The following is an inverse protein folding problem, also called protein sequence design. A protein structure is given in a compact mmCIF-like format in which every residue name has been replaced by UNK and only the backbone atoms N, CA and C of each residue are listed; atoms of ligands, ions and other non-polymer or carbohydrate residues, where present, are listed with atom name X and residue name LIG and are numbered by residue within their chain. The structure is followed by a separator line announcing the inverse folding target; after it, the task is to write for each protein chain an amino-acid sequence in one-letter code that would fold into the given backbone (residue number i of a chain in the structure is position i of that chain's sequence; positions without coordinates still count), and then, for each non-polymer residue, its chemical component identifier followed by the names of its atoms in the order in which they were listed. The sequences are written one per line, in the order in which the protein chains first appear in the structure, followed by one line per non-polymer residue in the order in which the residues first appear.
data_IF_129399795716
#
_entry.id   IF_129399795716
#
_cell.length_a   1.000
_cell.length_b   1.000
_cell.length_c   1.000
_cell.angle_alpha   90.00
_cell.angle_beta   90.00
_cell.angle_gamma   90.00
#
_symmetry.space_group_name_H-M   'P 1'
#
loop_
_entity.id
_entity.type
_entity.pdbx_description
1 polymer ?
#
# COMPACT_ATOMS: atom_id res chain seq x y z
N UNK A 1 -2.47 10.16 22.96
CA UNK A 1 -3.49 9.44 21.83
C UNK A 1 -2.76 8.99 21.02
N UNK A 2 -3.74 7.93 20.49
CA UNK A 2 -3.51 6.13 19.80
C UNK A 2 -3.00 6.56 18.46
N UNK A 3 -1.83 6.96 17.93
CA UNK A 3 -1.58 6.69 16.39
C UNK A 3 -1.85 5.49 15.49
N UNK A 4 -2.20 4.68 16.32
CA UNK A 4 -2.51 3.27 15.30
C UNK A 4 -4.27 3.10 15.19
N UNK A 5 -4.80 2.97 13.79
CA UNK A 5 -5.79 2.70 13.49
C UNK A 5 -6.20 1.43 13.98
N UNK A 6 -7.55 1.25 14.99
CA UNK A 6 -7.97 0.56 15.23
C UNK A 6 -8.98 -0.25 14.44
N UNK A 7 -9.37 0.65 13.26
CA UNK A 7 -9.78 -0.14 12.24
C UNK A 7 -9.76 -0.29 11.31
N UNK A 8 -8.32 -0.41 10.79
CA UNK A 8 -7.59 -0.58 9.45
C UNK A 8 -7.84 -1.93 8.87
N UNK A 9 -8.12 -3.25 9.89
CA UNK A 9 -8.74 -4.05 8.95
C UNK A 9 -10.13 -4.48 9.05
N UNK A 10 -11.29 -3.74 9.10
CA UNK A 10 -12.55 -3.99 9.06
C UNK A 10 -12.84 -2.49 7.68
N UNK A 11 -12.00 -1.94 7.57
CA UNK A 11 -12.19 -0.88 6.28
C UNK A 11 -11.15 -1.67 5.50
N UNK A 12 -10.00 -2.32 5.35
CA UNK A 12 -9.17 -3.33 4.18
C UNK A 12 -10.58 -4.58 4.01
N UNK A 13 -10.80 -5.57 4.65
CA UNK A 13 -12.13 -6.39 4.67
C UNK A 13 -12.91 -5.43 3.85
N UNK A 14 -13.83 -4.36 4.17
CA UNK A 14 -14.84 -3.52 3.34
C UNK A 14 -14.33 -3.18 1.85
N UNK A 15 -13.32 -2.69 1.56
CA UNK A 15 -12.30 -2.28 0.17
C UNK A 15 -12.55 -3.73 -0.28
N UNK A 16 -11.53 -5.08 -0.01
CA UNK A 16 -11.60 -6.51 -0.44
C UNK A 16 -13.53 -6.82 -0.80
N UNK A 17 -14.01 -6.47 -0.07
CA UNK A 17 -15.57 -6.87 -0.57
C UNK A 17 -15.99 -6.04 -1.81
N UNK A 18 -15.43 -5.16 -1.92
CA UNK A 18 -16.02 -4.02 -2.83
C UNK A 18 -15.44 -4.42 -4.24
N UNK A 19 -14.27 -5.01 -4.47
CA UNK A 19 -12.78 -5.87 -5.02
C UNK A 19 -14.00 -7.05 -5.58
N UNK A 20 -13.94 -7.75 -4.78
CA UNK A 20 -15.03 -8.91 -5.22
C UNK A 20 -16.36 -8.72 -5.64
N UNK A 21 -16.82 -7.97 -5.35
CA UNK A 21 -18.46 -7.27 -6.19
C UNK A 21 -18.13 -7.05 -7.25
N UNK A 22 -16.96 -5.60 -7.72
CA UNK A 22 -17.07 -5.56 -8.88
C UNK A 22 -16.85 -6.77 -10.02
N UNK A 23 -16.05 -8.35 -10.06
CA UNK A 23 -16.36 -9.19 -10.40
C UNK A 23 -17.64 -8.88 -11.23
N UNK A 24 -17.62 -8.86 -12.90
CA UNK A 24 -18.68 -8.59 -13.36
C UNK A 24 -18.40 -9.79 -14.66
N UNK A 25 -17.55 -10.65 -14.57
CA UNK A 25 -16.67 -12.13 -15.46
C UNK A 25 -17.60 -13.22 -15.10
N UNK A 26 -17.41 -13.49 -13.38
CA UNK A 26 -17.55 -14.61 -13.09
C UNK A 26 -18.99 -14.82 -12.64
N UNK A 27 -19.41 -16.05 -13.11
CA UNK A 27 -20.97 -16.50 -12.89
C UNK A 27 -21.32 -16.19 -11.66
N UNK A 28 -23.01 -15.08 -11.46
CA UNK A 28 -23.35 -15.32 -10.22
C UNK A 28 -22.96 -16.33 -8.71
N UNK A 29 -22.25 -15.98 -7.69
CA UNK A 29 -21.79 -16.96 -6.60
C UNK A 29 -20.32 -17.68 -6.27
N UNK A 30 -19.35 -17.68 -7.79
CA UNK A 30 -18.39 -17.66 -7.99
C UNK A 30 -18.00 -15.94 -8.02
N UNK A 31 -16.89 -15.43 -6.67
CA UNK A 31 -16.52 -14.38 -6.60
C UNK A 31 -14.66 -14.38 -6.71
N UNK A 32 -14.16 -13.81 -8.09
CA UNK A 32 -13.12 -14.27 -8.11
C UNK A 32 -12.99 -12.88 -7.90
N UNK A 33 -11.05 -12.58 -7.80
CA UNK A 33 -10.35 -11.44 -7.54
C UNK A 33 -9.60 -11.34 -8.79
N UNK A 34 -10.71 -10.65 -9.94
CA UNK A 34 -9.69 -10.51 -11.11
C UNK A 34 -8.53 -9.13 -11.04
N UNK A 35 -7.30 -9.19 -11.38
CA UNK A 35 -6.56 -8.19 -11.54
C UNK A 35 -7.35 -6.52 -11.94
N UNK A 36 -8.07 -6.84 -12.99
CA UNK A 36 -8.45 -5.25 -13.32
C UNK A 36 -9.20 -4.63 -12.05
N UNK A 37 -9.83 -5.54 -11.35
CA UNK A 37 -10.49 -5.05 -10.13
C UNK A 37 -9.76 -4.35 -9.03
N UNK A 38 -8.59 -5.18 -8.86
CA UNK A 38 -7.52 -4.47 -7.40
C UNK A 38 -7.50 -3.43 -7.67
N UNK A 39 -7.21 -2.37 -9.10
CA UNK A 39 -7.40 -1.22 -8.88
C UNK A 39 -7.72 -0.45 -8.11
N UNK A 40 -9.12 -1.52 -7.26
CA UNK A 40 -10.02 -0.22 -6.39
C UNK A 40 -9.04 -0.32 -4.74
N UNK A 41 -8.09 -0.92 -4.58
CA UNK A 41 -7.23 -1.01 -3.32
C UNK A 41 -6.23 0.33 -3.48
N UNK A 42 -5.90 0.78 -4.95
CA UNK A 42 -5.08 1.75 -4.97
C UNK A 42 -5.68 3.05 -3.87
N UNK A 43 -3.94 3.79 -3.37
CA UNK A 43 -4.60 4.65 -2.45
C UNK A 43 -5.31 3.92 -1.43
N UNK A 44 -5.15 2.69 -0.88
CA UNK A 44 -5.62 2.35 0.60
C UNK A 44 -4.61 3.18 1.64
N UNK A 45 -4.72 4.03 2.05
CA UNK A 45 -4.34 4.22 3.39
C UNK A 45 -4.17 3.11 4.43
N UNK A 46 -3.19 2.61 5.18
CA UNK A 46 -3.12 1.46 6.23
C UNK A 46 -3.44 2.19 7.34
N UNK A 47 -2.94 3.35 7.92
CA UNK A 47 -3.20 4.17 8.79
C UNK A 47 -3.95 5.33 8.27
N UNK A 48 -4.85 5.97 8.64
CA UNK A 48 -5.76 6.72 8.00
C UNK A 48 -5.19 7.97 9.47
N UNK A 49 -4.66 7.49 10.74
CA UNK A 49 -4.61 8.46 11.85
C UNK A 49 -3.15 8.97 11.52
N UNK A 50 -2.36 8.30 10.84
CA UNK A 50 -1.43 8.98 10.21
C UNK A 50 -1.01 8.52 8.77
N UNK A 51 -1.63 9.25 7.99
CA UNK A 51 -1.28 8.83 6.25
C UNK A 51 -0.01 9.47 6.08
N UNK A 52 0.69 8.78 4.94
CA UNK A 52 1.99 8.91 4.15
C UNK A 52 1.82 10.41 3.67
N UNK A 53 0.79 10.66 2.80
CA UNK A 53 0.70 11.99 2.45
C UNK A 53 0.89 12.79 3.40
N UNK A 54 0.29 12.83 4.86
CA UNK A 54 0.71 13.81 6.03
C UNK A 54 1.80 14.06 6.71
N UNK A 55 2.80 12.85 6.38
CA UNK A 55 3.70 12.51 7.31
C UNK A 55 4.75 12.77 6.54
N UNK A 56 5.38 12.45 4.94
CA UNK A 56 6.12 12.83 3.72
C UNK A 56 5.57 13.57 2.77
N UNK A 57 6.04 14.31 2.63
CA UNK A 57 5.65 15.61 1.52
C UNK A 57 6.31 15.10 -0.04
N UNK A 58 7.36 14.40 0.13
CA UNK A 58 8.76 14.11 -0.93
C UNK A 58 7.74 13.32 -1.95
N UNK A 59 8.11 13.86 -3.40
CA UNK A 59 7.40 13.16 -4.41
C UNK A 59 8.04 11.31 -4.11
N UNK A 60 6.59 10.60 -4.37
CA UNK A 60 7.01 9.14 -4.26
C UNK A 60 6.68 8.50 -5.58
N UNK A 61 7.59 7.76 -6.39
CA UNK A 61 6.93 7.37 -7.94
C UNK A 61 7.23 5.55 -7.21
N UNK A 62 6.28 5.27 -7.76
CA UNK A 62 6.17 3.34 -7.79
C UNK A 62 5.97 2.83 -9.09
N UNK A 63 6.36 1.83 -9.35
CA UNK A 63 6.13 0.92 -10.24
C UNK A 63 6.42 -0.42 -10.54
N UNK A 64 5.34 -1.43 -10.82
CA UNK A 64 5.54 -2.60 -11.29
C UNK A 64 5.46 -2.81 -12.30
N UNK A 65 6.68 -3.62 -12.51
CA UNK A 65 7.33 -4.50 -14.10
C UNK A 65 6.53 -5.40 -13.82
N UNK A 66 5.87 -6.43 -14.47
CA UNK A 66 5.18 -7.33 -14.34
C UNK A 66 5.73 -8.46 -15.55
N UNK A 67 6.22 -7.92 -16.50
CA UNK A 67 7.45 -8.80 -17.39
C UNK A 67 8.62 -9.02 -16.85
N UNK A 68 9.28 -8.03 -15.97
CA UNK A 68 10.60 -8.81 -15.46
C UNK A 68 10.84 -8.91 -14.08
N UNK A 69 9.00 -9.24 -13.56
CA UNK A 69 8.85 -9.42 -11.86
C UNK A 69 9.58 -8.40 -11.29
N UNK A 70 9.70 -7.30 -11.69
CA UNK A 70 10.07 -6.44 -10.35
C UNK A 70 9.40 -4.99 -9.96
N UNK A 71 9.22 -4.72 -8.70
CA UNK A 71 8.67 -4.20 -7.86
C UNK A 71 9.49 -2.47 -7.50
N UNK A 72 9.63 -1.49 -8.03
CA UNK A 72 10.41 -0.39 -7.62
C UNK A 72 9.75 0.79 -6.84
N UNK A 73 10.48 1.21 -6.00
CA UNK A 73 9.66 2.59 -4.85
C UNK A 73 11.14 3.51 -5.48
N UNK A 74 10.83 4.27 -5.77
CA UNK A 74 11.81 5.40 -5.91
C UNK A 74 11.42 6.89 -4.73
N UNK A 75 11.86 7.09 -4.37
CA UNK A 75 12.20 8.58 -3.40
C UNK A 75 13.06 9.52 -3.89
N UNK A 76 13.15 10.59 -4.67
CA UNK A 76 14.14 11.23 -5.34
C UNK A 76 14.55 12.24 -3.99
N UNK A 77 15.79 12.69 -4.33
CA UNK A 77 16.47 13.59 -2.91
C UNK A 77 15.76 14.86 -2.66
N UNK A 78 15.48 14.89 -1.33
CA UNK A 78 14.10 15.68 -0.79
C UNK A 78 15.00 16.45 0.32
N UNK A 79 14.50 17.80 1.04
CA UNK A 79 14.65 18.46 2.46
C UNK A 79 14.11 17.61 3.60
N UNK A 80 14.57 16.64 4.28
CA UNK A 80 14.00 15.98 5.78
C UNK A 80 12.98 17.49 6.19
N UNK A 81 13.94 18.10 6.79
CA UNK A 81 13.59 19.89 7.30
C UNK A 81 12.38 20.26 7.23
N UNK A 82 11.92 19.91 5.82
CA UNK A 82 11.14 21.07 5.24
C UNK A 82 10.21 19.96 4.47
N UNK A 83 10.24 19.07 4.43
CA UNK A 83 9.38 17.85 3.62
C UNK A 83 9.07 16.21 4.55
N UNK A 84 9.40 16.67 6.07
CA UNK A 84 8.83 15.56 6.82
C UNK A 84 8.21 16.18 7.74
N UNK A 85 6.88 15.65 8.46
CA UNK A 85 6.07 15.84 9.41
C UNK A 85 6.80 15.37 10.67
N UNK A 86 7.18 15.94 10.76
CA UNK A 86 8.53 15.28 12.69
C UNK A 86 7.76 15.65 13.86
N UNK A 87 7.86 14.80 14.87
CA UNK A 87 6.90 14.86 15.68
C UNK A 87 8.21 15.71 16.66
N UNK A 88 8.17 16.64 17.35
CA UNK A 88 9.12 17.27 18.48
C UNK A 88 10.23 16.45 18.82
N UNK A 89 11.12 16.50 18.98
CA UNK A 89 12.50 15.73 19.27
C UNK A 89 13.11 14.65 18.14
N UNK A 90 12.12 14.65 17.14
CA UNK A 90 13.02 13.59 16.03
C UNK A 90 14.24 14.07 15.70
N UNK A 91 15.17 12.95 15.74
CA UNK A 91 16.54 13.05 15.17
C UNK A 91 16.80 12.00 13.97
N UNK A 92 15.41 10.99 14.42
CA UNK A 92 15.92 10.15 12.69
C UNK A 92 14.36 9.76 12.36
N UNK A 93 14.93 9.19 10.99
CA UNK A 93 13.77 8.43 10.48
C UNK A 93 14.43 7.38 9.29
N UNK A 94 13.41 6.77 9.24
CA UNK A 94 13.67 5.07 8.26
C UNK A 94 12.25 5.30 7.61
N UNK A 95 13.18 4.80 5.92
CA UNK A 95 11.44 4.39 5.08
C UNK A 95 12.00 3.11 5.00
N UNK A 96 10.73 2.30 5.10
CA UNK A 96 10.54 1.25 4.71
C UNK A 96 9.61 0.75 3.94
N UNK A 97 9.51 -0.07 2.79
CA UNK A 97 8.38 0.01 1.32
C UNK A 97 8.53 -2.12 1.20
N UNK A 98 7.47 -1.92 1.08
CA UNK A 98 7.27 -3.75 0.75
C UNK A 98 6.60 -3.95 -0.26
N UNK A 99 6.71 -4.65 -0.99
CA UNK A 99 5.68 -5.42 -2.24
C UNK A 99 5.31 -6.36 -1.92
N UNK A 100 4.96 -7.13 -2.01
CA UNK A 100 4.13 -8.56 -2.26
C UNK A 100 3.38 -8.96 -3.77
N UNK A 101 3.64 -9.98 -4.54
CA UNK A 101 2.75 -10.65 -5.54
C UNK A 101 2.01 -11.78 -4.59
N UNK A 102 0.46 -11.20 -5.08
CA UNK A 102 -0.53 -12.24 -4.44
C UNK A 102 -1.47 -13.15 -5.42
N UNK A 103 -1.42 -14.51 -5.37
CA UNK A 103 -1.86 -15.25 -6.17
C UNK A 103 -3.35 -15.66 -5.63
N UNK A 104 -4.41 -15.24 -5.91
CA UNK A 104 -5.70 -15.16 -5.22
C UNK A 104 -6.51 -16.70 -5.36
N UNK A 105 -5.83 -17.43 -6.42
CA UNK A 105 -6.48 -18.38 -7.23
C UNK A 105 -5.74 -19.58 -6.66
N UNK A 106 -4.32 -19.61 -6.40
CA UNK A 106 -3.50 -20.75 -5.37
C UNK A 106 -3.62 -20.42 -3.96
N UNK A 107 -4.13 -19.06 -3.73
CA UNK A 107 -3.65 -18.86 -2.36
C UNK A 107 -2.43 -18.75 -1.62
N UNK A 108 -1.45 -18.13 -2.35
CA UNK A 108 -0.02 -17.87 -2.47
C UNK A 108 0.08 -16.68 -2.50
N UNK A 109 1.31 -15.76 -1.64
CA UNK A 109 1.90 -14.78 -2.04
C UNK A 109 3.28 -14.67 -1.87
N UNK A 110 4.08 -13.62 -1.91
CA UNK A 110 5.37 -13.37 -2.30
C UNK A 110 5.94 -11.97 -1.18
N UNK A 111 6.03 -11.62 -0.55
CA UNK A 111 6.73 -10.89 -0.24
C UNK A 111 8.37 -10.43 -0.09
N UNK A 112 8.69 -9.16 -0.51
CA UNK A 112 10.06 -8.50 -0.58
C UNK A 112 10.19 -6.98 0.27
N UNK A 113 10.75 -6.82 0.99
CA UNK A 113 10.91 -5.78 1.96
C UNK A 113 12.16 -4.77 1.81
N UNK A 114 12.50 -3.57 1.97
CA UNK A 114 13.36 -2.72 1.64
C UNK A 114 13.51 -1.65 2.51
N UNK A 115 14.69 -1.14 3.17
CA UNK A 115 14.61 -0.30 3.80
C UNK A 115 16.08 0.92 3.60
N UNK A 116 15.38 2.42 3.69
CA UNK A 116 16.66 3.07 3.90
C UNK A 116 17.82 2.49 5.01
N UNK A 117 18.92 3.12 4.55
CA UNK A 117 20.11 2.21 5.39
C UNK A 117 19.91 3.94 6.55
#
# INVERSE_FOLDING_TARGET
MNSADSRMVSRLTQAMMRVVKADAVSDRGQRHILDAETELLSGFEFNIRGTLGNTLYAPIVADIDRDNGTIGVEIPSFDPLTMVAAPEGTTHFKVVSGGAEVDFEQERFVVTNAASD
#
